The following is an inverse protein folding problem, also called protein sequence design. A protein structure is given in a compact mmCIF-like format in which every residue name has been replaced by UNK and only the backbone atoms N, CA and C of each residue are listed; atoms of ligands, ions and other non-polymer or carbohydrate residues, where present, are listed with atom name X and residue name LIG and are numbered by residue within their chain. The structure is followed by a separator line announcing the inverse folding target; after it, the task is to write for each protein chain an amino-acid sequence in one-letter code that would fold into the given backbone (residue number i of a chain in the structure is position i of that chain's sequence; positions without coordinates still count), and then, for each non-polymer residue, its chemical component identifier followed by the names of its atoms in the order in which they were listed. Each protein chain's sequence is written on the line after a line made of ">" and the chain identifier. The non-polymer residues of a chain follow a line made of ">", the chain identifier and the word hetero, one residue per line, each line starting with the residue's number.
data_IF_537619629102
#
_entry.id   IF_537619629102
#
_cell.length_a   1.000
_cell.length_b   1.000
_cell.length_c   1.000
_cell.angle_alpha   90.00
_cell.angle_beta   90.00
_cell.angle_gamma   90.00
#
_symmetry.space_group_name_H-M   'P 1'
#
loop_
_entity.id
_entity.type
_entity.pdbx_description
1 polymer ?
#
# COMPACT_ATOMS: atom_id res chain seq x y z
N UNK A 1 8.47 20.94 -5.01
CA UNK A 1 7.51 20.43 -5.81
C UNK A 1 6.16 19.86 -4.97
N UNK A 2 5.32 19.87 -5.61
CA UNK A 2 3.97 19.00 -5.38
C UNK A 2 4.09 17.85 -5.53
N UNK A 3 4.10 16.81 -4.60
CA UNK A 3 4.17 14.93 -4.51
C UNK A 3 3.18 14.27 -5.70
N UNK A 4 1.35 14.67 -5.36
CA UNK A 4 0.52 14.65 -6.43
C UNK A 4 0.05 15.72 -6.28
N UNK A 5 -0.07 16.41 -7.50
CA UNK A 5 -0.55 17.76 -8.07
C UNK A 5 -2.01 17.42 -7.88
N UNK A 6 -3.07 18.26 -7.27
CA UNK A 6 -4.82 17.62 -7.85
C UNK A 6 -5.10 17.74 -9.23
N UNK A 7 -5.44 16.58 -9.00
CA UNK A 7 -6.68 15.95 -11.18
C UNK A 7 -7.60 16.09 -10.42
N UNK A 8 -8.61 16.32 -11.05
CA UNK A 8 -10.34 16.21 -10.89
C UNK A 8 -10.24 14.40 -11.41
N UNK A 9 -11.15 13.55 -10.53
CA UNK A 9 -11.39 12.72 -10.68
C UNK A 9 -10.14 11.36 -10.03
N UNK A 10 -9.10 11.95 -9.63
CA UNK A 10 -8.33 11.44 -9.01
C UNK A 10 -7.74 11.66 -7.67
N UNK A 11 -7.85 10.81 -6.94
CA UNK A 11 -7.45 10.63 -5.71
C UNK A 11 -6.32 9.88 -5.49
N UNK A 12 -5.38 10.48 -4.49
CA UNK A 12 -4.23 9.96 -4.17
C UNK A 12 -3.87 10.23 -2.76
N UNK A 13 -3.37 9.02 -1.77
CA UNK A 13 -2.67 9.26 -0.62
C UNK A 13 -1.55 8.88 -0.51
N UNK A 14 -0.38 9.35 0.17
CA UNK A 14 0.83 9.37 0.07
C UNK A 14 1.75 8.72 1.38
N UNK A 15 2.18 7.96 1.73
CA UNK A 15 2.82 7.55 3.17
C UNK A 15 4.89 8.19 2.71
N UNK A 16 5.68 7.77 3.10
CA UNK A 16 7.10 8.34 3.15
C UNK A 16 7.94 6.85 4.10
N UNK A 17 8.97 6.28 3.65
CA UNK A 17 10.13 5.55 4.17
C UNK A 17 11.60 5.54 3.58
N UNK A 18 12.04 6.40 4.28
CA UNK A 18 13.86 6.13 3.74
C UNK A 18 13.67 7.20 2.50
N UNK A 19 14.18 6.55 2.06
CA UNK A 19 14.39 7.63 0.30
C UNK A 19 12.95 7.38 -0.33
N UNK A 20 12.00 6.86 -0.44
CA UNK A 20 10.58 6.85 -1.49
C UNK A 20 9.49 7.39 -0.63
N UNK A 21 8.77 8.10 -1.43
CA UNK A 21 7.53 8.59 -1.25
C UNK A 21 6.56 7.28 -1.99
N UNK A 22 5.43 6.51 -1.41
CA UNK A 22 4.87 5.73 -1.63
C UNK A 22 3.07 6.06 -1.49
N UNK A 23 2.85 5.73 -2.59
CA UNK A 23 1.33 6.45 -3.05
C UNK A 23 0.25 5.25 -3.85
N UNK A 24 -0.71 5.62 -2.99
CA UNK A 24 -2.11 5.02 -3.65
C UNK A 24 -2.58 5.65 -4.36
N UNK A 25 -3.03 5.73 -5.51
CA UNK A 25 -3.68 6.26 -7.26
C UNK A 25 -4.83 5.61 -7.03
N UNK A 26 -5.99 6.47 -6.86
CA UNK A 26 -7.55 5.53 -7.91
C UNK A 26 -7.99 6.99 -8.80
N UNK A 27 -8.19 6.48 -10.15
CA UNK A 27 -8.49 7.11 -10.98
C UNK A 27 -10.04 6.33 -11.95
N UNK A 28 -10.62 7.06 -12.74
CA UNK A 28 -11.25 6.31 -13.19
C UNK A 28 -11.10 4.76 -14.02
N UNK A 29 -9.90 5.04 -14.76
CA UNK A 29 -9.32 3.61 -15.60
C UNK A 29 -9.00 2.16 -14.08
N UNK A 30 -8.07 3.36 -13.07
CA UNK A 30 -7.36 2.38 -12.06
C UNK A 30 -8.46 2.61 -11.00
N UNK A 31 -9.92 1.77 -10.86
CA UNK A 31 -10.75 2.20 -10.32
C UNK A 31 -10.29 1.42 -8.46
N UNK A 32 -9.93 0.58 -8.89
CA UNK A 32 -9.35 -0.13 -7.69
C UNK A 32 -8.72 0.38 -6.60
N UNK A 33 -7.70 0.95 -7.39
CA UNK A 33 -6.74 2.21 -7.20
C UNK A 33 -5.38 0.77 -7.40
N UNK A 34 -4.01 1.66 -7.52
CA UNK A 34 -3.19 1.04 -8.17
C UNK A 34 -1.44 1.89 -6.79
N UNK A 35 -0.70 0.91 -6.52
CA UNK A 35 0.45 1.15 -5.41
C UNK A 35 1.55 1.63 -6.36
N UNK A 36 2.25 3.14 -6.52
CA UNK A 36 3.25 4.05 -6.95
C UNK A 36 4.62 3.68 -5.91
N UNK A 37 5.37 4.00 -6.47
CA UNK A 37 6.67 4.94 -5.54
C UNK A 37 7.44 5.47 -6.45
N UNK A 38 8.20 6.51 -5.86
CA UNK A 38 9.34 7.47 -6.68
C UNK A 38 10.40 7.97 -5.19
N UNK A 39 11.65 8.12 -5.81
CA UNK A 39 12.35 8.72 -5.24
C UNK A 39 11.76 9.76 -4.32
N UNK A 40 12.27 10.57 -3.19
CA UNK A 40 12.11 11.91 -2.56
C UNK A 40 12.77 12.91 -3.66
N UNK A 41 14.21 12.75 -3.66
CA UNK A 41 14.98 13.45 -4.79
C UNK A 41 14.34 13.78 -6.28
N UNK A 42 13.29 12.83 -6.57
CA UNK A 42 12.89 12.88 -8.19
C UNK A 42 11.61 12.23 -8.16
N UNK A 43 11.02 12.94 -7.44
CA UNK A 43 8.97 12.79 -7.81
C UNK A 43 8.95 12.39 -8.93
N UNK A 44 9.40 12.68 -10.04
CA UNK A 44 9.02 12.55 -11.52
C UNK A 44 9.51 10.93 -11.86
N UNK A 45 10.26 10.31 -11.13
CA UNK A 45 11.09 9.25 -11.85
C UNK A 45 10.01 8.16 -10.81
N UNK A 46 8.13 8.73 -11.19
CA UNK A 46 7.38 7.56 -10.12
C UNK A 46 7.36 6.10 -11.31
N UNK A 47 6.48 5.25 -10.69
CA UNK A 47 6.71 3.85 -11.23
C UNK A 47 5.49 3.47 -9.98
N UNK A 48 4.68 2.72 -11.06
CA UNK A 48 3.86 1.66 -10.76
C UNK A 48 4.65 0.18 -10.11
N UNK A 49 4.52 0.34 -8.39
CA UNK A 49 4.71 -1.22 -7.93
C UNK A 49 3.97 -2.20 -7.86
N UNK A 50 2.38 -2.10 -7.67
CA UNK A 50 1.36 -2.73 -7.54
C UNK A 50 0.59 -2.53 -8.59
N UNK A 51 0.04 -3.06 -9.61
CA UNK A 51 -0.45 -2.32 -10.59
C UNK A 51 -2.49 -2.40 -10.53
N UNK A 52 -2.98 -1.97 -10.68
CA UNK A 52 -4.69 -2.53 -11.13
C UNK A 52 -4.96 -3.00 -11.33
N UNK A 53 -6.15 -4.19 -10.45
CA UNK A 53 -6.28 -5.54 -10.96
C UNK A 53 -8.07 -4.96 -11.01
N UNK A 54 -8.83 -6.32 -11.53
CA UNK A 54 -10.61 -5.54 -11.86
C UNK A 54 -11.11 -6.12 -10.61
N UNK A 55 -10.51 -7.91 -10.51
CA UNK A 55 -10.81 -8.64 -8.86
C UNK A 55 -10.69 -8.41 -7.82
N UNK A 56 -9.73 -6.69 -7.72
CA UNK A 56 -8.93 -6.68 -6.11
C UNK A 56 -8.99 -5.14 -5.71
N UNK A 57 -9.63 -5.21 -5.06
CA UNK A 57 -9.34 -3.40 -4.46
C UNK A 57 -8.23 -3.41 -3.49
N UNK A 58 -7.98 -2.08 -3.55
CA UNK A 58 -6.71 -2.04 -2.53
C UNK A 58 -7.33 -0.50 -2.00
N UNK A 59 -8.10 -1.29 -0.66
CA UNK A 59 -8.74 -0.45 0.15
C UNK A 59 -7.55 0.80 0.59
N UNK A 60 -6.32 0.51 1.18
CA UNK A 60 -5.75 1.27 2.22
C UNK A 60 -3.99 0.12 2.32
N UNK A 61 -2.95 1.05 2.70
CA UNK A 61 -1.40 0.75 2.72
C UNK A 61 -0.74 1.29 4.09
N UNK A 62 0.20 0.17 4.52
CA UNK A 62 0.75 0.79 5.66
C UNK A 62 2.55 0.46 5.28
N UNK A 63 3.44 1.09 5.20
CA UNK A 63 4.99 1.40 5.02
C UNK A 63 5.64 1.24 6.32
N UNK A 64 6.14 -0.30 6.55
CA UNK A 64 6.79 -0.17 7.65
C UNK A 64 8.28 -0.12 7.60
N UNK A 65 9.33 -0.39 8.45
CA UNK A 65 11.12 -0.57 8.23
C UNK A 65 11.17 -1.11 6.43
N UNK A 66 11.03 -2.63 6.79
CA UNK A 66 11.59 -3.54 6.30
C UNK A 66 10.32 -3.96 5.05
N UNK A 67 8.99 -3.75 5.34
CA UNK A 67 7.63 -4.57 4.56
C UNK A 67 6.72 -3.30 4.57
N UNK A 68 5.65 -3.85 3.25
CA UNK A 68 4.62 -2.79 2.93
C UNK A 68 3.26 -3.75 3.04
N UNK A 69 2.64 -3.47 4.21
CA UNK A 69 1.53 -3.87 3.91
C UNK A 69 0.58 -3.33 3.44
N UNK A 70 -0.34 -3.78 2.59
CA UNK A 70 -1.55 -3.30 1.74
C UNK A 70 -2.87 -4.46 2.42
N UNK A 71 -3.84 -3.28 2.50
CA UNK A 71 -5.54 -3.75 2.66
C UNK A 71 -6.12 -4.56 1.64
N UNK A 72 -6.00 -5.19 1.01
CA UNK A 72 -7.00 -5.41 -0.48
C UNK A 72 -8.59 -5.91 -0.15
N UNK A 73 -9.39 -6.29 -0.99
CA UNK A 73 -10.75 -6.47 -0.46
C UNK A 73 -10.51 -7.43 -2.03
N UNK A 74 -11.17 -8.71 -1.91
CA UNK A 74 -11.13 -9.84 -3.17
C UNK A 74 -12.67 -10.60 -2.44
N UNK A 75 -13.07 -10.45 -3.65
CA UNK A 75 -14.77 -10.84 -3.38
C UNK A 75 -15.40 -10.46 -2.01
N UNK A 76 -15.05 -8.92 -1.79
CA UNK A 76 -15.92 -8.60 -0.72
C UNK A 76 -15.31 -8.90 0.64
N UNK A 77 -14.32 -9.73 0.81
CA UNK A 77 -13.73 -10.01 1.74
C UNK A 77 -12.19 -9.33 1.88
N UNK A 78 -12.08 -8.49 3.16
CA UNK A 78 -10.84 -7.99 3.15
C UNK A 78 -9.78 -8.72 3.56
N UNK A 79 -8.53 -8.24 2.72
CA UNK A 79 -7.16 -9.87 3.24
C UNK A 79 -6.01 -8.49 3.56
N UNK A 80 -5.20 -9.11 4.18
CA UNK A 80 -4.27 -8.54 4.59
C UNK A 80 -2.90 -9.32 3.72
N UNK A 81 -1.82 -8.29 3.19
CA UNK A 81 -0.99 -8.81 1.77
C UNK A 81 0.52 -7.93 2.49
N UNK A 82 1.40 -8.71 2.86
CA UNK A 82 2.61 -8.43 3.31
C UNK A 82 3.62 -8.42 2.39
N UNK A 83 4.25 -6.95 1.59
CA UNK A 83 5.42 -7.23 0.99
C UNK A 83 6.89 -7.17 1.86
N UNK A 84 7.94 -7.37 1.43
CA UNK A 84 9.34 -6.85 2.20
C UNK A 84 9.51 -5.98 0.87
N UNK A 85 10.19 -5.29 1.54
CA UNK A 85 10.98 -4.00 1.37
C UNK A 85 12.60 -4.10 1.25
N UNK A 86 12.94 -3.67 0.39
CA UNK A 86 14.30 -4.06 0.40
C UNK A 86 14.79 -2.79 1.49
N UNK A 87 16.37 -3.18 2.20
CA UNK A 87 16.83 -2.04 3.04
C UNK A 87 16.91 -0.66 2.49
N UNK A 88 17.02 0.22 3.11
CA UNK A 88 16.62 1.69 2.92
C UNK A 88 17.88 2.52 1.94
N UNK A 89 17.93 2.63 1.07
CA UNK A 89 19.21 2.85 0.04
C UNK A 89 19.02 2.08 -1.05
N UNK A 90 18.34 1.03 -0.94
CA UNK A 90 18.77 0.30 -1.69
C UNK A 90 17.48 -0.14 -3.07
N UNK A 91 17.86 0.05 -3.96
CA UNK A 91 16.84 0.34 -5.42
C UNK A 91 15.21 -0.61 -5.24
N UNK A 92 14.38 0.41 -4.88
CA UNK A 92 12.90 -0.31 -4.85
C UNK A 92 12.29 -0.54 -6.57
N UNK A 93 12.87 -1.74 -7.46
CA UNK A 93 12.71 -1.97 -8.42
C UNK A 93 11.33 -2.91 -8.83
N UNK A 94 10.91 -3.09 -7.70
CA UNK A 94 9.05 -4.08 -7.99
C UNK A 94 9.20 -5.09 -5.98
N UNK A 95 7.97 -5.11 -6.33
CA UNK A 95 7.94 -6.25 -5.20
C UNK A 95 7.94 -7.45 -5.27
N UNK A 96 8.68 -8.55 -4.20
CA UNK A 96 8.50 -9.93 -4.69
C UNK A 96 7.26 -10.42 -4.31
N UNK A 97 6.63 -11.61 -4.14
CA UNK A 97 5.57 -12.29 -4.02
C UNK A 97 5.09 -11.53 -2.31
N UNK A 98 3.71 -11.38 -3.10
CA UNK A 98 2.87 -10.84 -1.54
C UNK A 98 2.59 -12.47 -0.64
N UNK A 99 2.53 -11.68 0.08
CA UNK A 99 2.28 -13.04 1.45
C UNK A 99 0.92 -12.41 2.63
N UNK A 100 -0.08 -13.48 2.01
CA UNK A 100 -1.42 -13.16 2.75
C UNK A 100 -1.42 -13.27 3.91
N UNK A 101 -2.08 -12.37 5.02
CA UNK A 101 -2.47 -13.15 6.23
C UNK A 101 -3.71 -14.07 6.10
N UNK A 102 -3.37 -15.11 6.83
CA UNK A 102 -4.93 -16.00 7.06
C UNK A 102 -5.31 -16.20 8.20
N UNK A 103 -6.66 -15.59 8.26
CA UNK A 103 -7.36 -15.54 9.93
C UNK A 103 -8.25 -16.63 9.66
N UNK A 104 -8.46 -17.31 10.89
CA UNK A 104 -8.50 -18.53 11.55
C UNK A 104 -10.23 -17.96 10.81
N UNK A 105 -10.80 -17.32 11.58
CA UNK A 105 -12.48 -17.10 11.21
C UNK A 105 -12.94 -16.89 9.84
N UNK A 106 -13.93 -17.30 8.85
CA UNK A 106 -14.41 -17.29 7.85
C UNK A 106 -14.92 -15.71 7.58
N UNK A 107 -14.79 -15.15 8.52
CA UNK A 107 -15.88 -13.64 8.97
C UNK A 107 -15.10 -12.61 9.45
N UNK A 108 -14.29 -11.74 9.29
CA UNK A 108 -13.97 -10.86 10.14
C UNK A 108 -13.86 -9.68 9.08
N UNK A 109 -13.70 -8.62 10.25
CA UNK A 109 -13.37 -7.12 9.67
C UNK A 109 -11.73 -6.78 9.97
N UNK A 110 -11.33 -6.08 9.68
CA UNK A 110 -9.15 -6.06 9.17
C UNK A 110 -9.54 -4.25 9.63
N UNK A 111 -9.22 -3.64 10.65
CA UNK A 111 -8.98 -2.37 11.12
C UNK A 111 -7.50 -1.82 11.15
N UNK A 112 -7.15 -0.76 10.70
CA UNK A 112 -5.85 -0.21 10.75
C UNK A 112 -5.70 0.35 11.99
N UNK A 113 -4.95 0.01 13.15
CA UNK A 113 -4.84 0.77 14.46
C UNK A 113 -3.33 1.94 13.64
N UNK A 114 -3.47 3.16 14.43
CA UNK A 114 -2.52 3.87 14.26
C UNK A 114 -0.78 3.25 14.90
N UNK A 115 -0.55 2.97 14.03
CA UNK A 115 0.81 2.50 14.74
C UNK A 115 2.11 3.48 14.11
N UNK A 116 2.64 3.76 15.35
CA UNK A 116 3.42 4.80 15.51
C UNK A 116 4.96 4.32 14.40
N UNK A 117 5.20 5.19 13.67
CA UNK A 117 6.17 5.33 12.22
C UNK A 117 7.42 4.38 13.13
N UNK A 118 8.04 4.70 13.89
CA UNK A 118 9.01 3.57 14.32
C UNK A 118 8.30 2.22 14.84
N UNK A 119 7.02 1.77 14.62
CA UNK A 119 6.84 0.55 15.46
C UNK A 119 7.07 -0.81 14.24
N UNK A 120 7.76 -1.85 15.00
CA UNK A 120 7.50 -3.10 14.30
C UNK A 120 6.32 -3.61 14.02
N UNK A 121 5.55 -3.23 15.10
CA UNK A 121 4.01 -4.15 15.14
C UNK A 121 3.08 -3.43 14.63
N UNK A 122 2.37 -4.42 13.41
CA UNK A 122 1.03 -4.02 13.02
C UNK A 122 -0.01 -4.51 14.22
N UNK A 123 -1.10 -3.54 14.53
CA UNK A 123 -1.80 -3.97 15.21
C UNK A 123 -3.28 -3.49 14.54
N UNK A 124 -3.92 -4.72 14.74
CA UNK A 124 -5.24 -5.25 13.93
C UNK A 124 -6.23 -5.86 14.61
N UNK A 125 -7.48 -4.89 15.38
CA UNK A 125 -8.64 -5.77 15.33
C UNK A 125 -9.40 -6.73 14.49
N UNK A 126 -9.41 -7.66 14.87
CA UNK A 126 -10.21 -8.45 13.96
C UNK A 126 -11.75 -8.61 15.17
N UNK A 127 -13.34 -8.41 14.55
CA UNK A 127 -14.80 -7.96 14.79
C UNK A 127 -15.26 -9.34 14.17
N UNK A 128 -15.97 -9.98 14.84
CA UNK A 128 -16.77 -11.24 13.55
C UNK A 128 -18.05 -10.29 13.07
#
# INVERSE_FOLDING_TARGET
>A
KVLTPPVEGVSTYASHRGDHFFIKRRSGVCFNSELLACPVDNISATTVILPHRESVNIEDFQVFLNHWVVLERVEGLPKLVVYDLPAIGQPLKGLGVGRPVDFVDPVYSVYLLDSQFSSIFYGFRIAP
#
